data_IF_845804279381
#
_entry.id   IF_845804279381
#
_cell.length_a   1.000
_cell.length_b   1.000
_cell.length_c   1.000
_cell.angle_alpha   90.00
_cell.angle_beta   90.00
_cell.angle_gamma   90.00
#
_symmetry.space_group_name_H-M   'P 1'
#
loop_
_entity.id
_entity.type
_entity.pdbx_description
1 polymer ?
#
# COMPACT_ATOMS: atom_id res chain seq x y z
N UNK A 1 -26.19 -6.81 -12.52
CA UNK A 1 -25.85 -5.97 -12.38
C UNK A 1 -26.21 -4.85 -11.31
N UNK A 2 -25.43 -5.04 -9.90
CA UNK A 2 -24.99 -4.27 -8.84
C UNK A 2 -24.68 -3.02 -8.76
N UNK A 3 -25.48 -2.22 -8.60
CA UNK A 3 -24.98 -0.49 -8.76
C UNK A 3 -25.14 -0.19 -6.92
N UNK A 4 -23.88 0.21 -6.44
CA UNK A 4 -23.73 0.38 -5.15
C UNK A 4 -23.76 2.47 -4.95
N UNK A 5 -24.38 3.30 -4.23
CA UNK A 5 -23.84 4.30 -4.24
C UNK A 5 -23.47 4.77 -2.78
N UNK A 6 -22.50 5.54 -2.87
CA UNK A 6 -22.09 6.12 -1.48
C UNK A 6 -22.30 7.34 -1.55
N UNK A 7 -22.51 8.56 -2.38
CA UNK A 7 -22.26 9.65 -2.32
C UNK A 7 -22.62 10.46 -1.44
N UNK A 8 -23.93 10.08 -1.13
CA UNK A 8 -24.68 10.50 0.56
C UNK A 8 -24.14 9.47 1.47
N UNK A 9 -23.60 8.32 1.84
CA UNK A 9 -22.91 7.87 3.15
C UNK A 9 -21.87 7.97 3.38
N UNK A 10 -21.02 8.18 2.04
CA UNK A 10 -19.87 8.25 2.00
C UNK A 10 -19.16 9.40 2.30
N UNK A 11 -19.59 10.79 2.34
CA UNK A 11 -20.08 12.43 2.28
C UNK A 11 -18.40 12.46 3.34
N UNK A 12 -17.34 13.43 2.50
CA UNK A 12 -16.54 13.61 3.62
C UNK A 12 -15.86 14.61 2.96
N UNK A 13 -14.79 15.11 3.50
CA UNK A 13 -13.85 16.43 3.62
C UNK A 13 -12.54 15.74 2.55
N UNK A 14 -12.70 16.18 1.20
CA UNK A 14 -11.62 16.14 0.48
C UNK A 14 -10.88 17.43 0.84
N UNK A 15 -9.58 17.04 0.85
CA UNK A 15 -8.19 18.37 0.37
C UNK A 15 -7.78 18.86 -0.65
N UNK A 16 -8.39 17.64 -1.74
CA UNK A 16 -8.04 17.87 -3.35
C UNK A 16 -9.20 19.44 -3.44
N UNK A 17 -10.46 19.28 -3.22
CA UNK A 17 -11.62 20.08 -3.66
C UNK A 17 -12.00 21.01 -2.46
N UNK A 18 -10.81 21.13 -1.20
CA UNK A 18 -11.27 21.93 0.04
C UNK A 18 -12.45 21.74 0.17
N UNK A 19 -13.03 20.82 0.84
CA UNK A 19 -14.62 20.68 1.18
C UNK A 19 -15.24 19.66 1.17
N UNK A 20 -16.47 20.24 1.44
CA UNK A 20 -17.58 18.70 1.36
C UNK A 20 -17.67 17.64 0.32
N UNK A 21 -17.83 16.86 -0.41
CA UNK A 21 -17.90 16.13 -1.40
C UNK A 21 -18.56 14.98 -1.22
N UNK A 22 -19.23 14.92 -2.11
CA UNK A 22 -20.18 13.55 -2.23
C UNK A 22 -19.10 12.36 -1.82
N UNK A 23 -19.66 11.28 -1.41
CA UNK A 23 -18.60 10.45 -1.53
C UNK A 23 -18.06 9.64 -2.47
N UNK A 24 -16.95 9.47 -2.66
CA UNK A 24 -16.26 9.27 -3.87
C UNK A 24 -15.03 8.02 -2.99
N UNK A 25 -15.40 6.60 -4.02
CA UNK A 25 -14.34 5.80 -3.96
C UNK A 25 -12.54 5.93 -4.07
N UNK A 26 -11.88 5.89 -2.89
CA UNK A 26 -10.84 6.05 -2.59
C UNK A 26 -9.52 5.30 -3.02
N UNK A 27 -10.13 3.60 -2.30
CA UNK A 27 -9.36 2.25 -2.24
C UNK A 27 -10.55 1.51 -2.58
N UNK A 28 -10.29 -0.19 -3.45
CA UNK A 28 -11.09 -1.02 -3.33
C UNK A 28 -9.75 -2.13 -3.21
N UNK A 29 -10.20 -3.31 -2.24
CA UNK A 29 -9.83 -4.08 -2.02
C UNK A 29 -10.40 -5.76 -1.93
N UNK A 30 -9.73 -6.55 -2.38
CA UNK A 30 -10.56 -7.68 -2.80
C UNK A 30 -10.36 -8.87 -1.44
N UNK A 31 -10.92 -9.56 -0.70
CA UNK A 31 -10.93 -10.63 0.19
C UNK A 31 -11.60 -11.89 -0.02
N UNK A 32 -11.17 -13.21 -0.48
CA UNK A 32 -12.59 -13.98 -0.60
C UNK A 32 -13.53 -13.48 -1.54
N UNK A 33 -14.83 -13.91 -1.60
CA UNK A 33 -15.82 -13.08 -1.66
C UNK A 33 -16.20 -11.69 -1.83
N UNK A 34 -15.59 -11.05 -0.33
CA UNK A 34 -16.16 -9.81 0.07
C UNK A 34 -14.82 -8.78 -0.54
N UNK A 35 -15.72 -7.53 -0.87
CA UNK A 35 -15.08 -6.53 -1.18
C UNK A 35 -15.35 -4.93 -0.32
N UNK A 36 -14.11 -4.64 0.32
CA UNK A 36 -13.60 -3.29 0.62
C UNK A 36 -13.31 -2.09 0.61
N UNK A 37 -14.59 -1.62 0.33
CA UNK A 37 -14.94 -0.33 -0.21
C UNK A 37 -14.26 0.68 0.57
N UNK A 38 -13.21 1.50 0.33
CA UNK A 38 -12.71 2.80 1.18
C UNK A 38 -13.38 4.09 0.20
N UNK A 39 -14.25 4.79 1.43
CA UNK A 39 -15.03 6.04 0.79
C UNK A 39 -13.77 7.30 1.89
N UNK A 40 -13.82 8.57 1.75
CA UNK A 40 -13.24 9.56 2.66
C UNK A 40 -13.25 9.45 4.22
N UNK A 41 -14.17 8.63 4.86
CA UNK A 41 -14.55 8.71 6.24
C UNK A 41 -14.30 7.04 6.39
N UNK A 42 -14.94 6.21 5.54
CA UNK A 42 -16.06 4.97 5.48
C UNK A 42 -15.23 4.00 5.01
N UNK A 43 -14.90 2.59 5.46
CA UNK A 43 -15.15 1.53 4.81
C UNK A 43 -15.88 0.58 5.01
N UNK A 44 -16.07 -0.29 4.04
CA UNK A 44 -17.76 -0.87 3.36
C UNK A 44 -17.10 -1.98 3.42
N UNK A 45 -17.33 -3.18 4.02
CA UNK A 45 -17.56 -4.34 3.85
C UNK A 45 -18.72 -4.58 2.94
N UNK A 46 -18.65 -5.81 1.48
CA UNK A 46 -20.15 -5.95 0.63
C UNK A 46 -19.59 -7.83 0.18
N UNK A 47 -20.50 -7.93 0.07
CA UNK A 47 -20.54 -9.03 0.16
C UNK A 47 -20.58 -9.44 -2.18
N UNK A 48 -19.67 -9.77 -2.48
CA UNK A 48 -20.06 -9.91 -3.78
C UNK A 48 -20.53 -10.34 -5.05
N UNK A 49 -21.12 -11.41 -4.71
CA UNK A 49 -22.00 -11.72 -5.07
C UNK A 49 -24.02 -11.33 -5.04
N UNK A 50 -24.22 -10.67 -3.86
CA UNK A 50 -25.46 -9.66 -3.63
C UNK A 50 -25.11 -9.04 -3.62
N UNK A 51 -24.45 -7.94 -3.86
CA UNK A 51 -23.76 -6.93 -3.64
C UNK A 51 -24.33 -6.22 -2.03
N UNK A 52 -24.93 -7.19 -1.48
CA UNK A 52 -25.67 -6.55 -0.06
C UNK A 52 -24.34 -6.05 0.72
N UNK A 53 -24.05 -4.65 1.76
CA UNK A 53 -23.12 -4.15 2.51
C UNK A 53 -23.70 -5.05 3.44
N UNK A 54 -22.51 -5.78 4.53
CA UNK A 54 -22.79 -6.22 5.35
C UNK A 54 -22.40 -5.48 6.51
N UNK A 55 -20.97 -4.46 6.53
CA UNK A 55 -20.60 -3.48 7.58
C UNK A 55 -19.95 -2.56 6.99
N UNK A 56 -20.14 -1.31 8.08
CA UNK A 56 -19.68 -0.32 8.06
C UNK A 56 -18.90 0.10 9.01
N UNK A 57 -17.60 0.36 8.57
CA UNK A 57 -16.56 1.11 10.00
C UNK A 57 -16.29 2.94 9.59
N UNK A 58 -16.11 3.40 10.42
CA UNK A 58 -15.64 5.10 10.53
C UNK A 58 -14.27 5.08 11.01
N UNK A 59 -13.54 3.76 9.99
CA UNK A 59 -11.90 3.85 9.88
C UNK A 59 -12.03 3.95 8.22
N UNK A 60 -10.50 4.43 7.68
CA UNK A 60 -10.08 3.86 6.31
C UNK A 60 -9.30 3.07 6.28
N UNK A 61 -9.32 2.64 4.46
CA UNK A 61 -7.84 1.63 4.32
C UNK A 61 -7.65 2.09 3.02
N UNK A 62 -6.30 2.38 2.92
CA UNK A 62 -5.42 2.34 1.79
C UNK A 62 -5.72 1.66 1.15
N UNK A 63 -5.18 1.43 -0.26
CA UNK A 63 -4.77 -0.30 -1.23
C UNK A 63 -4.20 -1.03 -0.38
N UNK A 64 -4.40 -2.22 0.00
CA UNK A 64 -3.77 -3.26 0.47
C UNK A 64 -3.51 -4.80 0.32
N UNK A 65 -2.05 -4.95 0.20
CA UNK A 65 -1.39 -5.92 -0.46
C UNK A 65 -2.02 -7.22 0.56
N UNK A 66 -2.32 -8.04 0.28
CA UNK A 66 -3.11 -9.31 1.21
C UNK A 66 -2.39 -9.89 0.96
N UNK A 67 -1.80 -11.12 2.22
CA UNK A 67 -1.10 -12.48 2.30
C UNK A 67 -1.61 -13.31 3.67
N UNK A 68 -2.30 -14.62 3.16
CA UNK A 68 -3.20 -15.02 4.07
C UNK A 68 -4.68 -14.54 4.51
N UNK A 69 -4.78 -13.87 5.58
CA UNK A 69 -5.72 -12.78 6.08
C UNK A 69 -5.18 -11.71 6.49
N UNK A 70 -4.10 -11.10 6.34
CA UNK A 70 -3.75 -9.84 6.67
C UNK A 70 -3.31 -9.45 5.36
N UNK A 71 -3.77 -7.80 5.55
CA UNK A 71 -3.30 -6.78 4.39
C UNK A 71 -2.27 -6.11 5.10
N UNK A 72 -1.20 -5.72 4.25
CA UNK A 72 -0.49 -4.62 4.68
C UNK A 72 -0.78 -3.63 3.57
N UNK A 73 -0.26 -2.24 4.63
CA UNK A 73 0.55 -1.27 3.44
C UNK A 73 1.04 -0.24 4.04
N UNK A 74 2.13 -0.05 2.95
CA UNK A 74 2.85 1.44 3.52
C UNK A 74 3.12 2.67 2.44
N UNK A 75 2.33 3.62 2.90
CA UNK A 75 1.32 4.41 2.04
C UNK A 75 1.13 5.90 2.93
N UNK A 76 2.02 6.72 1.79
CA UNK A 76 1.67 8.27 3.12
C UNK A 76 2.51 8.41 4.07
N UNK A 77 3.65 7.30 4.28
CA UNK A 77 4.32 7.11 5.45
C UNK A 77 3.44 6.73 6.73
N UNK A 78 2.37 6.00 6.66
CA UNK A 78 1.39 5.21 7.58
C UNK A 78 1.50 3.57 6.90
N UNK A 79 2.36 3.10 7.94
CA UNK A 79 2.64 1.50 8.20
C UNK A 79 0.83 0.79 8.80
N UNK A 80 0.19 0.18 7.78
CA UNK A 80 -1.03 -0.40 8.17
C UNK A 80 -1.30 -1.98 7.76
N UNK A 81 -1.53 -2.28 9.14
CA UNK A 81 -1.70 -4.12 8.77
C UNK A 81 -3.72 -3.98 9.08
N UNK A 82 -4.30 -4.67 8.39
CA UNK A 82 -5.43 -5.21 8.85
C UNK A 82 -5.82 -6.25 8.80
N UNK A 83 -6.45 -7.36 9.25
CA UNK A 83 -6.88 -8.38 9.90
C UNK A 83 -8.73 -8.29 9.02
N UNK A 84 -8.15 -8.89 7.37
CA UNK A 84 -9.60 -9.06 6.60
C UNK A 84 -10.79 -10.24 7.24
N UNK A 85 -10.46 -11.37 8.04
CA UNK A 85 -11.02 -11.98 8.46
C UNK A 85 -12.13 -11.66 9.44
N UNK A 86 -10.91 -10.90 10.37
CA UNK A 86 -11.58 -10.54 11.68
C UNK A 86 -12.37 -9.06 11.68
N UNK A 87 -11.93 -8.74 9.97
CA UNK A 87 -12.61 -7.23 9.59
C UNK A 87 -11.80 -6.02 10.55
N UNK A 88 -10.47 -5.75 11.29
CA UNK A 88 -10.38 -4.86 12.20
C UNK A 88 -8.63 -4.98 11.78
N UNK A 89 -8.83 -3.55 12.28
CA UNK A 89 -7.26 -2.90 12.35
C UNK A 89 -6.39 -3.27 13.02
N UNK A 90 -5.11 -3.40 12.91
CA UNK A 90 -4.12 -4.53 13.57
C UNK A 90 -3.14 -3.19 14.36
N UNK A 91 -2.83 -2.24 13.14
CA UNK A 91 -1.82 -1.25 12.95
C UNK A 91 -1.86 -0.20 12.21
N UNK A 92 -2.06 0.99 12.94
CA UNK A 92 -2.26 2.23 11.38
C UNK A 92 -1.09 3.35 12.40
N UNK A 93 0.28 3.09 12.23
CA UNK A 93 1.25 3.66 12.23
C UNK A 93 2.12 4.70 11.95
N UNK A 94 2.58 6.04 11.92
CA UNK A 94 3.21 6.80 10.94
C UNK A 94 4.87 6.20 10.90
N UNK A 95 5.11 5.63 9.71
CA UNK A 95 6.74 4.92 9.61
C UNK A 95 7.29 6.82 8.47
N UNK A 96 7.68 7.53 8.99
CA UNK A 96 8.20 8.34 7.72
C UNK A 96 9.48 8.85 7.81
N UNK A 97 10.22 7.83 8.34
CA UNK A 97 11.87 7.66 8.69
C UNK A 97 12.58 6.66 7.48
N UNK A 98 13.63 7.59 6.97
CA UNK A 98 14.58 6.90 5.88
C UNK A 98 16.08 6.98 6.00
N UNK A 99 16.41 6.09 6.54
CA UNK A 99 17.92 6.09 7.08
C UNK A 99 18.63 6.16 5.18
N UNK A 100 19.58 7.16 5.07
CA UNK A 100 20.10 7.57 4.36
C UNK A 100 21.85 8.14 4.31
N UNK A 101 22.56 7.70 3.33
CA UNK A 101 24.24 8.10 3.77
C UNK A 101 24.49 8.66 5.46
N UNK A 102 23.97 7.56 6.69
CA UNK A 102 24.16 7.59 7.93
C UNK A 102 23.39 8.67 8.43
N UNK A 103 22.08 9.32 7.84
CA UNK A 103 21.19 9.96 8.29
C UNK A 103 19.94 9.56 8.06
N UNK A 104 19.20 10.01 9.23
CA UNK A 104 17.38 9.85 9.00
C UNK A 104 16.95 11.00 7.65
N UNK A 105 15.57 10.87 7.48
CA UNK A 105 14.75 12.00 6.58
C UNK A 105 14.02 11.65 6.57
N UNK A 106 12.71 12.67 6.44
CA UNK A 106 11.10 12.65 6.31
C UNK A 106 11.25 12.15 4.98
N UNK A 107 10.20 10.97 4.87
CA UNK A 107 10.06 10.37 3.63
C UNK A 107 8.71 9.90 3.62
N UNK A 108 8.28 10.15 2.22
CA UNK A 108 7.01 9.64 1.73
C UNK A 108 7.29 8.57 0.84
N UNK A 109 6.21 7.42 1.27
CA UNK A 109 5.97 5.81 0.75
C UNK A 109 4.91 5.59 0.20
N UNK A 110 5.43 4.53 -0.93
CA UNK A 110 3.93 4.36 -1.62
C UNK A 110 4.95 2.78 -2.11
N UNK A 111 3.66 1.54 -1.06
CA UNK A 111 3.76 0.78 -1.43
C UNK A 111 3.35 0.17 -3.24
N UNK A 112 4.23 -1.48 -3.45
CA UNK A 112 4.07 -1.31 -4.99
C UNK A 112 3.69 -2.57 -4.93
N UNK A 113 4.28 -3.63 -4.57
CA UNK A 113 4.29 -4.60 -4.69
C UNK A 113 4.87 -5.71 -3.22
N UNK A 114 4.14 -6.69 -2.28
CA UNK A 114 4.33 -7.52 -1.29
C UNK A 114 4.36 -8.49 -2.03
N UNK A 115 6.23 -9.43 -1.64
CA UNK A 115 6.37 -10.93 -1.96
C UNK A 115 6.74 -11.53 -0.94
N UNK A 116 6.68 -12.08 -0.45
CA UNK A 116 7.61 -13.42 0.64
C UNK A 116 7.59 -12.10 2.16
N UNK A 117 6.69 -11.22 2.21
CA UNK A 117 7.02 -11.11 3.27
C UNK A 117 8.09 -9.34 3.34
N UNK A 118 8.54 -8.90 2.32
CA UNK A 118 8.96 -7.71 1.68
C UNK A 118 7.98 -6.83 0.55
N UNK A 119 7.81 -5.85 1.22
CA UNK A 119 7.30 -4.94 0.40
C UNK A 119 8.38 -3.90 -0.26
N UNK A 120 8.10 -3.72 -1.52
CA UNK A 120 8.96 -2.88 -2.84
C UNK A 120 8.29 -1.36 -2.30
N UNK A 121 8.85 -0.64 -2.43
CA UNK A 121 8.14 0.56 -1.86
C UNK A 121 8.72 1.74 -2.92
N UNK A 122 8.13 2.27 -3.42
CA UNK A 122 8.62 4.01 -3.75
C UNK A 122 9.01 5.14 -2.80
N UNK A 123 10.08 5.29 -2.28
CA UNK A 123 10.48 6.23 -1.13
C UNK A 123 11.24 7.51 -1.90
N UNK A 124 10.20 8.65 -1.13
CA UNK A 124 10.65 10.27 -1.40
C UNK A 124 11.12 10.85 -0.22
N UNK A 125 12.44 11.10 -0.68
CA UNK A 125 13.16 11.80 0.39
C UNK A 125 13.47 13.53 -0.06
N UNK A 126 12.79 14.48 0.25
CA UNK A 126 13.08 15.89 -0.66
C UNK A 126 13.57 16.28 -1.68
N UNK A 127 12.27 15.42 -2.78
CA UNK A 127 12.70 15.30 -4.42
C UNK A 127 13.77 14.35 -4.96
N UNK A 128 14.67 13.51 -3.90
CA UNK A 128 15.71 12.28 -3.95
C UNK A 128 14.25 11.02 -3.88
N UNK A 129 14.28 9.80 -4.62
CA UNK A 129 13.67 8.98 -4.87
C UNK A 129 14.65 7.60 -4.80
N UNK A 130 13.93 6.31 -3.80
CA UNK A 130 14.34 5.46 -4.52
C UNK A 130 13.23 4.71 -4.45
N UNK A 131 14.16 3.46 -5.27
CA UNK A 131 13.21 1.89 -4.51
C UNK A 131 14.07 1.05 -3.56
N UNK A 132 13.14 0.93 -2.29
CA UNK A 132 13.41 -0.04 -1.65
C UNK A 132 12.47 -1.03 -1.00
N UNK A 133 13.55 -2.02 -0.20
CA UNK A 133 12.36 -3.04 -0.39
C UNK A 133 12.32 -3.03 2.07
N UNK A 134 11.15 -3.12 2.28
CA UNK A 134 11.08 -3.09 3.77
C UNK A 134 10.42 -4.52 4.16
N UNK A 135 11.26 -5.06 5.18
CA UNK A 135 10.83 -6.07 5.57
C UNK A 135 9.36 -5.94 6.94
N UNK A 136 8.02 -6.88 6.65
CA UNK A 136 6.79 -6.63 7.42
C UNK A 136 6.71 -6.98 8.49
N UNK A 137 7.50 -8.30 8.60
CA UNK A 137 7.77 -8.88 10.06
C UNK A 137 9.14 -7.84 10.96
N UNK A 138 9.55 -7.24 10.79
CA UNK A 138 10.98 -6.69 11.36
C UNK A 138 10.87 -5.03 11.23
N UNK A 139 9.94 -4.57 9.99
CA UNK A 139 9.73 -3.15 10.06
C UNK A 139 10.73 -2.21 9.62
N UNK A 140 11.72 -3.29 8.92
CA UNK A 140 13.00 -2.49 8.45
C UNK A 140 13.07 -2.40 7.03
N UNK A 141 13.88 -1.75 6.89
CA UNK A 141 14.26 -1.49 4.98
C UNK A 141 15.29 -2.04 4.98
N UNK A 142 15.60 -3.19 4.53
CA UNK A 142 16.50 -4.53 4.20
C UNK A 142 17.62 -3.95 3.39
N UNK A 143 16.97 -3.28 2.05
CA UNK A 143 17.89 -3.04 0.66
C UNK A 143 17.13 -1.55 0.29
N UNK A 144 17.77 -0.91 -0.50
CA UNK A 144 17.49 -0.01 -1.39
C UNK A 144 18.36 0.57 -2.11
N UNK A 145 17.72 1.49 -3.36
CA UNK A 145 18.70 1.91 -4.76
C UNK A 145 18.27 3.39 -5.36
N UNK A 146 19.11 4.05 -5.63
CA UNK A 146 19.05 5.41 -5.80
C UNK A 146 18.17 5.58 -7.01
N UNK A 147 16.77 6.40 -7.61
CA UNK A 147 16.12 5.87 -8.71
C UNK A 147 16.20 7.25 -9.66
N UNK A 148 16.58 7.58 -10.50
CA UNK A 148 16.19 8.63 -11.23
C UNK A 148 15.30 9.51 -11.35
N UNK A 149 14.84 10.31 -10.96
CA UNK A 149 13.84 11.97 -10.53
C UNK A 149 12.47 11.53 -10.42
N UNK A 150 11.65 10.57 -10.63
CA UNK A 150 10.58 10.14 -10.39
C UNK A 150 10.17 8.82 -9.49
N UNK A 151 8.66 9.29 -8.80
CA UNK A 151 8.30 7.85 -8.03
C UNK A 151 8.64 6.45 -9.23
N UNK A 152 8.41 5.54 -8.69
CA UNK A 152 8.55 4.23 -8.99
C UNK A 152 6.88 4.07 -9.49
N UNK A 153 6.04 3.57 -10.36
CA UNK A 153 5.06 3.38 -10.85
C UNK A 153 5.10 1.60 -10.42
N UNK A 154 5.60 0.73 -11.11
CA UNK A 154 5.03 -0.41 -10.45
C UNK A 154 6.23 -1.29 -10.07
N UNK A 155 6.39 -2.18 -9.59
CA UNK A 155 7.70 -3.46 -9.14
C UNK A 155 6.97 -4.78 -9.97
N UNK A 156 7.42 -5.57 -10.72
CA UNK A 156 6.81 -7.03 -10.90
C UNK A 156 8.21 -8.01 -10.63
N UNK A 157 7.78 -9.24 -9.98
CA UNK A 157 8.80 -10.30 -10.20
C UNK A 157 8.48 -11.47 -11.19
N UNK A 158 8.89 -11.66 -11.77
CA UNK A 158 9.23 -12.86 -12.65
C UNK A 158 10.16 -13.54 -12.05
N UNK A 159 10.30 -14.74 -11.51
CA UNK A 159 11.18 -15.81 -11.16
C UNK A 159 12.01 -15.50 -10.26
N UNK A 160 13.27 -15.07 -10.41
CA UNK A 160 14.59 -14.38 -9.51
C UNK A 160 14.77 -12.93 -9.89
N UNK A 161 14.02 -12.35 -10.90
CA UNK A 161 14.15 -11.35 -11.48
C UNK A 161 13.20 -10.14 -10.38
N UNK A 162 13.45 -9.18 -10.19
CA UNK A 162 12.60 -8.15 -10.14
C UNK A 162 13.06 -7.07 -10.82
N UNK A 163 11.46 -6.53 -10.99
CA UNK A 163 11.81 -5.57 -13.00
C UNK A 163 10.52 -3.82 -11.95
N UNK A 164 11.63 -3.19 -11.71
CA UNK A 164 10.72 -1.82 -11.54
C UNK A 164 10.78 -1.17 -13.37
N UNK A 165 9.70 -0.17 -12.71
CA UNK A 165 9.46 1.01 -13.90
C UNK A 165 9.44 1.95 -13.45
N UNK A 166 9.46 3.43 -13.43
CA UNK A 166 9.28 5.01 -13.37
C UNK A 166 9.27 5.44 -14.76
N UNK A 167 8.44 6.36 -15.08
CA UNK A 167 7.96 7.67 -16.57
C UNK A 167 9.14 6.66 -17.22
N UNK A 168 10.33 6.70 -18.00
CA UNK A 168 11.29 6.44 -19.01
C UNK A 168 12.00 5.46 -18.96
N UNK A 169 12.32 5.29 -17.33
CA UNK A 169 13.51 4.19 -16.79
C UNK A 169 12.49 2.80 -16.63
N UNK A 170 13.33 1.61 -16.89
CA UNK A 170 12.96 0.32 -16.60
C UNK A 170 14.28 -0.38 -15.92
N UNK A 171 14.41 -1.12 -14.64
CA UNK A 171 15.54 -1.41 -13.92
C UNK A 171 15.42 -2.91 -13.56
N UNK A 172 15.95 -3.62 -13.91
CA UNK A 172 15.86 -5.07 -13.73
C UNK A 172 16.79 -5.56 -12.51
N UNK A 173 16.49 -6.40 -11.69
CA UNK A 173 17.26 -6.69 -10.85
C UNK A 173 17.71 -8.31 -10.55
N UNK A 174 18.40 -8.40 -10.41
CA UNK A 174 18.69 -10.04 -9.77
C UNK A 174 18.69 -9.71 -8.44
N UNK A 175 17.27 -11.10 -7.46
CA UNK A 175 16.98 -11.36 -6.62
C UNK A 175 17.99 -12.36 -6.28
N UNK A 176 18.89 -12.18 -4.85
CA UNK A 176 19.45 -12.95 -3.96
C UNK A 176 18.62 -13.78 -2.83
N UNK A 177 17.90 -14.93 -2.99
CA UNK A 177 17.21 -15.89 -2.16
C UNK A 177 18.58 -15.45 -0.69
N UNK A 178 17.94 -15.25 0.84
CA UNK A 178 18.87 -15.37 1.77
C UNK A 178 19.69 -17.30 1.92
N UNK A 179 18.95 -18.27 1.11
CA UNK A 179 19.17 -19.16 1.07
C UNK A 179 20.73 -19.50 -0.29
N UNK A 180 20.92 -18.67 -1.01
CA UNK A 180 21.86 -18.61 -1.63
C UNK A 180 23.26 -17.86 -1.18
N UNK A 181 23.20 -17.05 -0.33
CA UNK A 181 24.42 -16.60 0.42
C UNK A 181 24.90 -17.53 1.79
N UNK A 182 25.09 -19.23 1.66
CA UNK A 182 26.36 -19.40 2.05
C UNK A 182 27.07 -19.71 1.25
N UNK A 183 28.58 -19.65 1.58
CA UNK A 183 29.48 -20.10 0.90
C UNK A 183 29.94 -21.45 1.30
#
# INVERSE_FOLDING_TARGET
VYRLDFAESGRGYSLWRRGIVPGEIEFINFYGSDLWVTTQKHLHRIDVATGKVLERQDETLPKMFIQGTRGYSLFNSYYTVFDFEAGRMLCDERRDRFAYEGKEYSSEYTSLLLHEGIFYVSVRVSGIFFLAAFDVQTEEFVWHDLWGGWDINSVHIVGDRMIAHSHDEVRIYQRVSPSDSNP
#
